data_IF_832490644643
#
_entry.id   IF_832490644643
#
_cell.length_a   1.000
_cell.length_b   1.000
_cell.length_c   1.000
_cell.angle_alpha   90.00
_cell.angle_beta   90.00
_cell.angle_gamma   90.00
#
_symmetry.space_group_name_H-M   'P 1'
#
loop_
_entity.id
_entity.type
_entity.pdbx_description
1 polymer ?
#
# COMPACT_ATOMS: atom_id res chain seq x y z
N UNK A 1 -27.13 15.64 -4.31
CA UNK A 1 -25.16 14.81 -4.45
C UNK A 1 -24.90 14.00 -2.94
N UNK A 2 -25.19 12.77 -3.13
CA UNK A 2 -25.00 11.79 -1.54
C UNK A 2 -23.28 11.52 -1.43
N UNK A 3 -22.81 11.09 -0.41
CA UNK A 3 -21.51 10.43 -0.18
C UNK A 3 -21.98 9.91 1.30
N UNK A 4 -21.19 8.94 1.65
CA UNK A 4 -20.33 8.46 3.00
C UNK A 4 -19.04 8.09 3.21
N UNK A 5 -18.69 8.24 4.68
CA UNK A 5 -17.31 8.32 5.05
C UNK A 5 -17.19 6.56 4.47
N UNK A 6 -16.12 6.60 3.53
CA UNK A 6 -15.34 4.67 3.11
C UNK A 6 -14.60 4.85 4.59
N UNK A 7 -13.41 5.40 4.81
CA UNK A 7 -12.03 5.13 5.67
C UNK A 7 -11.97 6.98 6.51
N UNK A 8 -11.97 6.37 8.31
CA UNK A 8 -11.38 7.78 8.64
C UNK A 8 -10.02 7.33 9.38
N UNK A 9 -9.26 7.96 9.52
CA UNK A 9 -8.20 7.70 11.01
C UNK A 9 -8.00 9.21 11.54
N UNK A 10 -6.61 8.86 12.34
CA UNK A 10 -6.73 10.34 13.50
C UNK A 10 -6.40 11.88 12.19
N UNK A 11 -5.70 11.66 10.81
CA UNK A 11 -5.91 13.06 10.17
C UNK A 11 -5.97 12.86 9.13
N UNK A 12 -7.07 11.47 8.55
CA UNK A 12 -7.33 11.56 6.97
C UNK A 12 -8.74 11.35 7.14
N UNK A 13 -9.60 11.50 6.36
CA UNK A 13 -10.80 11.02 5.26
C UNK A 13 -11.18 10.37 4.68
N UNK A 14 -11.74 9.59 3.91
CA UNK A 14 -11.50 9.13 2.71
C UNK A 14 -13.70 9.46 2.45
N UNK A 15 -14.07 9.66 1.31
CA UNK A 15 -15.53 9.85 1.13
C UNK A 15 -15.26 9.11 -0.16
N UNK A 16 -16.38 8.57 -0.17
CA UNK A 16 -16.80 7.72 -1.79
C UNK A 16 -18.14 8.75 -2.11
N UNK A 17 -18.51 8.95 -3.04
CA UNK A 17 -19.57 9.61 -3.57
C UNK A 17 -20.68 8.40 -4.17
N UNK A 18 -22.13 8.75 -3.72
CA UNK A 18 -22.98 7.68 -4.32
C UNK A 18 -23.82 8.08 -5.32
N UNK A 19 -22.89 8.25 -6.46
CA UNK A 19 -23.31 8.16 -8.08
C UNK A 19 -23.35 7.60 -9.39
N UNK A 20 -24.31 7.56 -9.77
CA UNK A 20 -23.07 6.50 -11.17
C UNK A 20 -22.45 6.97 -12.02
N UNK A 21 -21.52 7.46 -11.61
CA UNK A 21 -20.17 7.55 -12.14
C UNK A 21 -19.07 6.65 -12.33
N UNK A 22 -17.80 6.75 -12.56
CA UNK A 22 -17.18 5.62 -12.44
C UNK A 22 -15.50 6.25 -12.35
N UNK A 23 -15.06 6.09 -11.94
CA UNK A 23 -13.11 6.91 -10.73
C UNK A 23 -13.69 8.71 -10.85
N UNK A 24 -13.96 8.94 -12.07
CA UNK A 24 -14.11 10.57 -12.23
C UNK A 24 -15.45 10.77 -12.60
N UNK A 25 -15.99 12.18 -11.86
CA UNK A 25 -17.46 12.82 -11.97
C UNK A 25 -16.76 14.40 -12.40
N UNK A 26 -17.85 14.82 -12.72
CA UNK A 26 -18.31 16.65 -13.02
C UNK A 26 -17.62 17.30 -11.06
N UNK A 27 -16.69 18.71 -11.53
CA UNK A 27 -16.00 19.03 -10.19
C UNK A 27 -17.12 19.40 -8.62
N UNK A 28 -16.64 18.76 -7.87
CA UNK A 28 -17.21 19.43 -6.60
C UNK A 28 -16.28 19.97 -5.61
N UNK A 29 -16.60 21.04 -4.76
CA UNK A 29 -15.79 21.93 -3.58
C UNK A 29 -16.44 20.51 -2.35
N UNK A 30 -15.16 20.18 -1.51
CA UNK A 30 -15.22 19.89 -0.33
C UNK A 30 -15.10 20.98 0.67
N UNK A 31 -16.17 21.05 1.59
CA UNK A 31 -16.55 21.92 2.90
C UNK A 31 -15.72 21.02 4.36
N UNK A 32 -15.13 21.45 5.08
CA UNK A 32 -15.05 20.92 6.13
C UNK A 32 -15.03 22.19 7.30
N UNK A 33 -16.23 21.62 8.44
CA UNK A 33 -16.36 22.71 9.24
C UNK A 33 -16.27 24.22 8.53
N UNK A 34 -16.93 24.26 8.04
CA UNK A 34 -17.69 25.52 7.13
C UNK A 34 -16.54 25.97 6.28
N UNK A 35 -15.04 25.61 6.01
CA UNK A 35 -14.00 25.79 5.65
C UNK A 35 -14.10 25.24 4.16
N UNK A 36 -13.77 25.97 2.93
CA UNK A 36 -13.41 25.13 1.83
C UNK A 36 -12.09 24.57 1.92
N UNK A 37 -12.04 23.10 1.65
CA UNK A 37 -10.37 22.28 1.44
C UNK A 37 -10.02 22.07 -0.37
N UNK A 38 -10.47 22.52 -1.35
CA UNK A 38 -10.63 22.23 -2.54
C UNK A 38 -12.02 21.69 -3.56
N UNK A 39 -11.36 22.05 -4.38
CA UNK A 39 -12.31 21.48 -5.85
C UNK A 39 -11.37 19.79 -5.94
N UNK A 40 -12.48 19.37 -6.51
CA UNK A 40 -12.08 17.74 -6.84
C UNK A 40 -13.12 17.22 -7.68
N UNK A 41 -12.89 15.88 -8.45
CA UNK A 41 -13.42 15.21 -9.45
C UNK A 41 -13.67 13.67 -9.34
N UNK A 42 -13.16 13.25 -8.49
CA UNK A 42 -13.11 12.11 -8.76
C UNK A 42 -14.43 11.77 -7.39
N UNK A 43 -14.43 10.00 -7.97
CA UNK A 43 -15.90 9.77 -7.05
C UNK A 43 -15.36 9.03 -5.69
N UNK A 44 -14.11 8.63 -5.09
CA UNK A 44 -13.51 8.39 -3.85
C UNK A 44 -12.14 9.67 -3.89
N UNK A 45 -12.44 10.18 -2.23
CA UNK A 45 -11.43 11.09 -2.61
C UNK A 45 -10.95 11.39 -0.72
N UNK A 46 -9.50 11.08 -0.61
CA UNK A 46 -9.02 11.65 0.78
C UNK A 46 -8.74 13.44 0.92
N UNK A 47 -8.97 13.48 2.40
CA UNK A 47 -8.72 14.66 3.18
C UNK A 47 -7.83 14.40 4.24
N UNK A 48 -6.62 15.20 4.01
CA UNK A 48 -5.84 15.07 4.84
C UNK A 48 -5.55 16.63 5.76
N UNK A 49 -4.59 16.32 6.62
CA UNK A 49 -4.73 17.33 7.58
C UNK A 49 -5.39 17.89 8.96
N UNK A 50 -5.97 16.90 9.31
CA UNK A 50 -7.18 17.01 10.13
C UNK A 50 -6.40 16.59 11.49
N UNK A 51 -7.03 17.47 12.36
CA UNK A 51 -6.70 17.22 14.15
C UNK A 51 -7.21 15.51 14.84
N UNK A 52 -6.44 15.23 15.12
CA UNK A 52 -6.58 13.56 16.22
C UNK A 52 -7.80 14.31 17.26
N UNK A 53 -8.69 13.04 17.22
CA UNK A 53 -9.31 12.86 18.14
C UNK A 53 -10.36 14.05 18.60
N UNK A 54 -11.23 14.57 17.32
CA UNK A 54 -11.25 15.70 16.57
C UNK A 54 -12.98 15.70 16.37
N UNK A 55 -14.28 16.12 16.29
CA UNK A 55 -15.48 16.50 15.50
C UNK A 55 -15.22 16.53 14.43
N UNK A 56 -15.50 16.74 13.25
CA UNK A 56 -15.91 17.45 12.04
C UNK A 56 -17.32 16.80 11.06
N UNK A 57 -17.26 17.78 10.47
CA UNK A 57 -18.53 17.96 9.63
C UNK A 57 -18.04 18.38 7.79
N UNK A 58 -18.66 17.37 7.34
CA UNK A 58 -18.16 17.48 5.60
C UNK A 58 -19.40 18.01 5.17
N UNK A 59 -19.52 18.60 4.50
CA UNK A 59 -20.78 19.08 3.19
C UNK A 59 -20.11 19.09 2.10
N UNK A 60 -20.01 18.76 0.95
CA UNK A 60 -20.10 19.01 -0.54
C UNK A 60 -20.85 19.74 -1.47
N UNK A 61 -20.38 21.03 -2.64
CA UNK A 61 -21.26 21.76 -3.08
C UNK A 61 -20.82 21.51 -4.54
N UNK A 62 -21.71 21.40 -5.79
CA UNK A 62 -21.63 21.19 -6.88
C UNK A 62 -22.64 22.09 -7.17
N UNK A 63 -22.26 22.89 -8.34
CA UNK A 63 -23.34 23.56 -9.21
C UNK A 63 -24.39 24.76 -8.44
N UNK A 64 -23.94 25.01 -7.17
CA UNK A 64 -24.27 25.74 -6.23
C UNK A 64 -25.13 25.25 -5.55
N UNK A 65 -25.69 23.97 -5.38
CA UNK A 65 -26.39 23.28 -4.88
C UNK A 65 -25.37 22.26 -3.44
N UNK A 66 -25.79 22.37 -2.31
CA UNK A 66 -25.17 21.64 -1.30
C UNK A 66 -25.52 19.97 -0.92
N UNK A 67 -24.68 19.03 -0.73
CA UNK A 67 -24.90 18.19 -0.14
C UNK A 67 -25.51 17.98 1.50
N UNK A 68 -26.17 16.87 1.88
CA UNK A 68 -26.48 16.89 3.42
C UNK A 68 -25.01 17.03 4.08
N UNK A 69 -24.64 17.72 4.77
CA UNK A 69 -24.04 17.40 6.43
C UNK A 69 -23.81 16.41 6.99
N UNK A 70 -22.90 15.54 6.66
CA UNK A 70 -22.32 13.68 7.49
C UNK A 70 -20.85 14.38 8.45
N UNK A 71 -21.20 14.01 9.45
CA UNK A 71 -20.66 14.08 11.03
C UNK A 71 -19.42 13.29 11.12
N UNK A 72 -18.22 13.21 11.62
CA UNK A 72 -17.19 12.32 11.85
C UNK A 72 -16.65 12.72 12.89
N UNK A 73 -15.81 11.65 13.47
CA UNK A 73 -14.71 11.91 14.88
C UNK A 73 -13.84 10.91 13.73
N UNK A 74 -12.75 12.24 13.93
CA UNK A 74 -10.98 11.29 13.59
C UNK A 74 -10.41 10.43 15.11
N UNK A 75 -9.82 9.38 14.97
CA UNK A 75 -9.49 8.65 15.85
C UNK A 75 -8.53 9.23 16.93
N UNK A 76 -8.60 8.95 17.95
CA UNK A 76 -7.17 9.58 18.83
C UNK A 76 -5.46 9.42 18.23
N UNK A 77 -4.60 9.81 18.47
CA UNK A 77 -3.32 9.56 17.92
C UNK A 77 -2.27 10.54 19.66
N UNK A 78 -2.29 9.64 20.08
CA UNK A 78 -1.35 9.80 21.18
C UNK A 78 -0.09 9.95 21.09
N UNK A 79 0.51 10.28 20.20
CA UNK A 79 2.05 10.59 19.66
C UNK A 79 2.45 10.84 18.31
N UNK A 80 3.03 12.14 17.48
CA UNK A 80 4.08 11.24 16.69
C UNK A 80 5.54 11.52 16.63
N UNK A 81 5.61 10.06 16.25
CA UNK A 81 7.50 10.37 15.55
C UNK A 81 8.06 11.06 14.50
N UNK A 82 8.60 12.14 14.67
CA UNK A 82 9.44 12.46 13.36
C UNK A 82 10.48 11.69 12.93
N UNK A 83 10.89 10.78 11.93
CA UNK A 83 11.98 10.47 11.60
C UNK A 83 13.34 11.05 11.26
N UNK A 84 12.72 12.12 11.16
CA UNK A 84 14.03 13.60 11.41
C UNK A 84 14.43 13.24 13.16
N UNK A 85 13.71 13.15 14.04
CA UNK A 85 14.51 12.94 15.32
C UNK A 85 15.04 11.75 15.69
N UNK A 86 15.28 10.77 14.90
CA UNK A 86 16.04 9.70 14.76
C UNK A 86 16.81 9.53 14.07
N UNK A 87 17.36 10.82 13.55
CA UNK A 87 18.71 11.08 12.39
C UNK A 87 18.58 10.80 10.87
N UNK A 88 16.91 10.44 10.90
CA UNK A 88 16.54 10.88 9.25
C UNK A 88 17.16 12.02 8.48
N UNK A 89 17.32 11.77 7.55
CA UNK A 89 18.23 12.87 6.58
C UNK A 89 17.53 13.91 5.32
N UNK A 90 16.36 12.94 4.58
CA UNK A 90 15.82 13.18 3.98
C UNK A 90 16.35 13.68 2.72
N UNK A 91 17.78 13.90 2.28
CA UNK A 91 18.24 14.24 1.50
C UNK A 91 18.60 13.90 0.17
N UNK A 92 18.20 12.48 -0.20
CA UNK A 92 18.35 12.04 -1.32
C UNK A 92 19.65 11.20 -1.46
N UNK A 93 20.51 11.66 -0.33
CA UNK A 93 21.57 10.86 -0.77
C UNK A 93 21.95 10.21 0.34
N UNK A 94 22.05 9.86 2.14
CA UNK A 94 22.45 9.19 2.87
C UNK A 94 21.41 8.20 2.76
N UNK A 95 21.87 6.91 3.21
CA UNK A 95 20.82 5.53 3.79
C UNK A 95 20.17 5.95 5.35
N UNK A 96 18.74 6.37 5.12
CA UNK A 96 17.55 6.75 5.81
C UNK A 96 16.95 5.46 6.86
N UNK A 97 17.37 4.24 6.16
CA UNK A 97 17.02 3.20 6.20
C UNK A 97 16.74 2.71 7.53
N UNK A 98 18.00 2.56 8.61
CA UNK A 98 17.82 2.48 10.16
C UNK A 98 17.42 3.19 11.13
N UNK A 99 17.70 4.79 11.00
CA UNK A 99 16.62 6.01 11.04
C UNK A 99 15.40 5.53 11.20
N UNK A 100 14.63 5.34 9.84
CA UNK A 100 13.25 5.35 9.96
C UNK A 100 12.76 3.80 10.46
N UNK A 101 13.75 2.97 10.71
CA UNK A 101 13.43 1.29 10.76
C UNK A 101 13.43 1.91 12.64
N UNK A 102 14.09 2.79 13.21
CA UNK A 102 14.36 3.05 14.71
C UNK A 102 12.98 3.59 14.76
N UNK A 103 12.85 4.43 14.38
CA UNK A 103 11.26 5.35 14.46
C UNK A 103 9.70 4.40 14.47
N UNK A 104 10.02 3.48 13.44
CA UNK A 104 9.47 2.37 13.37
C UNK A 104 9.27 1.64 15.06
N UNK A 105 10.02 0.89 15.02
CA UNK A 105 10.30 -0.26 16.13
C UNK A 105 10.22 0.63 18.05
N UNK A 106 9.89 2.23 17.60
CA UNK A 106 9.62 2.92 19.29
C UNK A 106 8.34 3.37 19.17
N UNK A 107 7.82 3.15 18.07
CA UNK A 107 6.13 3.85 17.83
C UNK A 107 5.25 3.49 18.67
N UNK A 108 4.61 3.63 20.06
CA UNK A 108 4.05 3.18 20.58
C UNK A 108 2.29 3.06 19.88
N UNK A 109 1.70 2.19 20.71
CA UNK A 109 -0.15 1.53 19.99
C UNK A 109 -0.57 2.97 19.47
N UNK A 110 -1.10 2.55 18.61
CA UNK A 110 -1.52 3.86 17.64
C UNK A 110 -0.99 5.52 17.63
N UNK A 111 0.14 5.34 17.62
CA UNK A 111 0.58 6.51 17.36
C UNK A 111 1.42 6.08 15.80
N UNK A 112 1.82 7.72 15.56
CA UNK A 112 1.88 8.10 13.96
C UNK A 112 4.30 8.53 13.83
N UNK A 113 4.10 7.48 12.98
CA UNK A 113 5.37 7.67 12.34
C UNK A 113 5.50 8.52 10.93
N UNK A 114 5.79 9.85 11.28
CA UNK A 114 6.19 11.19 10.79
C UNK A 114 7.03 10.80 9.90
N UNK A 115 6.77 10.90 8.31
CA UNK A 115 7.88 10.83 6.80
C UNK A 115 7.89 12.53 6.25
N UNK A 116 8.51 13.17 6.98
CA UNK A 116 8.60 14.71 6.49
C UNK A 116 8.64 14.79 5.15
N UNK A 117 8.75 15.95 4.68
CA UNK A 117 9.44 16.60 3.25
C UNK A 117 10.71 15.79 3.06
N UNK A 118 10.90 15.42 1.81
CA UNK A 118 12.35 15.31 1.75
C UNK A 118 12.30 13.40 0.92
N UNK A 119 13.54 13.01 0.43
CA UNK A 119 13.70 11.97 -0.37
C UNK A 119 14.68 10.86 0.53
N UNK A 120 14.17 9.84 1.32
CA UNK A 120 14.38 9.42 2.12
C UNK A 120 15.21 8.06 1.68
N UNK A 121 16.13 7.79 1.05
CA UNK A 121 16.97 6.46 0.39
C UNK A 121 16.90 5.46 1.80
N UNK A 122 15.91 3.90 1.09
CA UNK A 122 15.86 3.08 1.90
C UNK A 122 16.05 1.63 1.36
N UNK A 123 16.81 0.48 2.48
CA UNK A 123 16.38 -0.80 1.20
C UNK A 123 15.26 -1.41 1.17
N UNK A 124 15.06 -1.85 3.17
CA UNK A 124 13.71 -2.25 3.45
C UNK A 124 13.49 -1.90 4.37
N UNK A 125 12.27 -2.06 5.16
CA UNK A 125 11.19 -1.42 6.37
C UNK A 125 9.99 -2.18 7.15
N UNK A 126 10.65 -2.42 8.35
CA UNK A 126 9.56 -3.45 9.02
C UNK A 126 8.65 -3.08 9.34
N UNK A 127 7.07 -3.45 9.52
CA UNK A 127 6.54 -2.72 9.89
C UNK A 127 6.03 -3.41 11.11
N UNK A 128 5.09 -2.60 12.09
CA UNK A 128 5.23 -3.17 13.62
C UNK A 128 3.15 -2.98 13.74
N UNK A 129 2.74 -3.97 14.45
CA UNK A 129 2.02 -3.84 14.66
C UNK A 129 1.04 -2.39 15.60
N UNK A 130 -0.19 -2.09 15.04
CA UNK A 130 -0.92 -0.77 15.49
C UNK A 130 -0.86 0.19 15.82
N UNK A 131 0.29 0.52 14.40
CA UNK A 131 1.09 2.00 14.30
C UNK A 131 0.14 2.74 12.84
N UNK A 132 0.32 3.91 12.60
CA UNK A 132 -0.07 4.80 11.56
C UNK A 132 1.55 5.50 10.89
N UNK A 133 1.59 4.96 9.96
CA UNK A 133 3.14 5.14 8.78
C UNK A 133 2.78 6.47 7.77
N UNK A 134 2.74 7.65 7.95
CA UNK A 134 2.37 8.48 7.24
C UNK A 134 3.60 9.34 6.42
N UNK A 135 3.39 9.56 4.97
CA UNK A 135 4.38 9.70 3.88
C UNK A 135 3.40 11.37 4.29
N UNK A 136 3.93 12.60 4.26
CA UNK A 136 3.38 13.78 3.92
C UNK A 136 3.31 14.22 2.33
N UNK A 137 2.84 14.74 2.04
CA UNK A 137 3.14 15.72 0.74
C UNK A 137 4.61 16.17 0.18
N UNK A 138 5.41 15.62 -0.68
CA UNK A 138 6.80 16.07 -1.14
C UNK A 138 7.80 14.86 -0.31
N UNK A 139 7.19 13.76 0.32
CA UNK A 139 8.14 12.72 1.48
C UNK A 139 7.91 11.92 0.06
N UNK A 140 9.13 11.23 -0.74
CA UNK A 140 9.99 10.12 -0.84
C UNK A 140 10.55 9.16 0.05
N UNK A 141 10.10 8.14 -0.51
CA UNK A 141 10.85 7.04 0.29
C UNK A 141 11.54 6.53 -0.96
N UNK A 142 12.82 6.52 -1.23
CA UNK A 142 13.50 6.41 -2.75
C UNK A 142 14.23 4.24 -2.36
N UNK A 143 14.15 3.74 -3.15
CA UNK A 143 14.83 2.20 -3.33
C UNK A 143 16.52 2.77 -3.38
N UNK A 144 17.32 2.15 -2.47
CA UNK A 144 18.45 1.83 -2.80
C UNK A 144 18.68 0.39 -3.47
N UNK A 145 19.00 0.52 -4.70
CA UNK A 145 19.57 -0.84 -5.74
C UNK A 145 20.98 -1.16 -5.21
N UNK A 146 21.08 -2.13 -3.73
CA UNK A 146 22.01 -2.82 -3.26
C UNK A 146 21.33 -4.25 -3.09
N UNK A 147 22.30 -5.28 -3.50
CA UNK A 147 21.57 -6.34 -3.57
C UNK A 147 22.43 -7.13 -2.33
N UNK A 148 23.57 -6.67 -1.59
CA UNK A 148 24.18 -7.12 -0.94
C UNK A 148 23.43 -6.38 0.50
N UNK A 149 22.83 -5.48 0.72
CA UNK A 149 22.08 -4.98 1.85
C UNK A 149 21.14 -5.25 1.99
N UNK A 150 20.55 -5.06 1.06
CA UNK A 150 18.52 -5.47 0.92
C UNK A 150 18.56 -6.94 1.79
N UNK A 151 17.85 -7.08 3.18
CA UNK A 151 17.45 -8.10 3.88
C UNK A 151 16.52 -9.23 2.72
N UNK A 152 17.46 -10.60 2.89
CA UNK A 152 16.63 -12.34 2.14
C UNK A 152 15.64 -12.35 2.96
N UNK A 153 14.34 -12.53 2.39
CA UNK A 153 12.94 -13.00 3.36
C UNK A 153 13.43 -14.95 2.58
N UNK A 154 13.39 -15.98 3.52
CA UNK A 154 13.81 -17.30 3.06
C UNK A 154 12.40 -17.92 2.78
N UNK A 155 12.49 -18.84 1.43
CA UNK A 155 11.13 -19.05 0.94
C UNK A 155 11.20 -20.06 1.59
N UNK A 156 11.62 -21.50 2.65
CA UNK A 156 11.40 -22.47 3.43
C UNK A 156 11.88 -22.33 5.03
N UNK A 157 11.08 -22.17 5.41
CA UNK A 157 11.72 -22.67 6.97
C UNK A 157 11.45 -23.99 7.03
N UNK A 158 12.05 -24.88 7.48
CA UNK A 158 12.33 -25.95 8.29
C UNK A 158 11.84 -25.56 9.98
N UNK A 159 11.05 -26.31 10.28
CA UNK A 159 10.52 -26.09 11.86
C UNK A 159 10.69 -27.22 12.18
N UNK A 160 10.52 -27.80 13.23
CA UNK A 160 10.79 -29.32 14.26
C UNK A 160 9.37 -29.59 14.59
N UNK A 161 8.62 -28.67 14.45
CA UNK A 161 7.04 -28.62 15.38
C UNK A 161 5.98 -29.23 14.33
N UNK A 162 4.85 -29.92 15.02
CA UNK A 162 3.72 -29.97 14.12
C UNK A 162 3.28 -29.44 13.35
N UNK A 163 3.05 -28.26 13.75
CA UNK A 163 2.54 -26.38 12.73
C UNK A 163 3.49 -26.00 12.19
N UNK A 164 4.52 -26.28 11.46
CA UNK A 164 5.55 -25.91 11.26
C UNK A 164 5.91 -25.68 10.22
N UNK A 165 5.33 -25.89 8.71
CA UNK A 165 5.29 -24.86 7.46
C UNK A 165 5.34 -23.81 7.70
N UNK A 166 6.83 -22.95 7.70
CA UNK A 166 6.05 -21.01 7.30
C UNK A 166 7.04 -20.49 6.67
N UNK A 167 6.45 -19.69 5.53
CA UNK A 167 7.67 -19.36 4.10
C UNK A 167 7.27 -17.52 4.44
N UNK A 168 8.67 -16.86 4.50
CA UNK A 168 8.61 -15.16 4.55
C UNK A 168 8.84 -15.09 3.05
N UNK A 169 9.15 -15.86 2.15
CA UNK A 169 9.76 -15.23 0.72
C UNK A 169 8.83 -15.87 -0.21
N UNK A 170 8.25 -15.30 -0.73
CA UNK A 170 7.19 -16.27 -1.97
C UNK A 170 7.88 -15.48 -3.82
N UNK A 171 8.16 -16.19 -4.59
CA UNK A 171 7.55 -15.93 -5.74
C UNK A 171 6.83 -16.27 -7.08
N UNK A 172 6.23 -15.88 -7.73
CA UNK A 172 5.10 -16.61 -8.43
C UNK A 172 4.22 -17.50 -8.07
N UNK A 173 3.49 -17.79 -6.45
CA UNK A 173 3.03 -18.85 -5.54
C UNK A 173 4.12 -19.96 -5.20
N UNK A 174 5.14 -19.82 -5.31
CA UNK A 174 6.22 -20.56 -4.97
C UNK A 174 7.03 -19.90 -3.43
N UNK A 175 7.15 -21.09 -2.44
CA UNK A 175 7.95 -20.36 -1.23
C UNK A 175 9.42 -20.15 -1.29
N UNK A 176 9.72 -19.39 -2.10
CA UNK A 176 11.36 -19.62 -2.36
C UNK A 176 11.81 -18.13 -2.14
N UNK A 177 13.24 -18.15 -1.69
CA UNK A 177 13.66 -16.81 -1.30
C UNK A 177 13.79 -15.45 -2.02
N UNK A 178 13.24 -14.16 -1.94
CA UNK A 178 12.72 -13.10 -2.08
C UNK A 178 13.63 -12.23 -1.27
N UNK A 179 13.97 -10.64 -2.08
CA UNK A 179 14.71 -9.83 -1.37
C UNK A 179 13.32 -9.05 0.01
N UNK A 180 13.09 -8.55 0.36
CA UNK A 180 12.71 -7.62 1.67
C UNK A 180 12.13 -6.64 0.89
N UNK A 181 10.91 -6.41 0.59
CA UNK A 181 10.10 -5.31 -0.19
C UNK A 181 10.56 -3.77 0.89
N UNK A 182 10.22 -2.81 0.34
CA UNK A 182 10.62 -1.54 0.60
C UNK A 182 9.73 -1.31 2.01
N UNK A 183 8.26 -1.79 2.25
CA UNK A 183 7.52 -1.84 2.91
C UNK A 183 7.21 -3.30 3.03
N UNK A 184 7.73 -3.64 4.39
CA UNK A 184 7.49 -5.66 4.21
C UNK A 184 6.61 -5.61 5.85
N UNK A 185 5.43 -6.06 5.88
CA UNK A 185 4.52 -6.33 7.23
C UNK A 185 4.58 -8.11 7.15
N UNK A 186 4.95 -8.53 8.22
CA UNK A 186 4.86 -9.88 8.74
C UNK A 186 3.79 -10.34 10.23
N UNK A 187 3.31 -11.15 10.16
CA UNK A 187 2.51 -11.62 11.13
C UNK A 187 1.92 -9.50 11.50
N UNK A 188 1.74 -8.51 11.12
CA UNK A 188 1.05 -7.52 11.88
C UNK A 188 -0.20 -7.30 11.20
N UNK A 189 -0.69 -6.24 12.67
CA UNK A 189 -2.26 -5.70 12.29
C UNK A 189 -2.38 -4.24 13.04
N UNK A 190 -3.39 -3.84 12.31
CA UNK A 190 -4.27 -2.66 12.78
C UNK A 190 -3.04 -1.57 11.91
N UNK A 191 -2.62 -1.68 10.94
CA UNK A 191 -1.60 -0.50 10.45
C UNK A 191 -2.18 0.27 9.30
N UNK A 192 -2.07 1.68 9.46
CA UNK A 192 -2.22 2.49 8.52
C UNK A 192 -1.38 3.02 7.46
N UNK A 193 -1.03 2.75 6.22
CA UNK A 193 0.01 3.62 5.80
C UNK A 193 -0.35 4.65 4.71
N UNK A 194 -0.35 6.31 4.75
CA UNK A 194 -1.18 7.24 4.50
C UNK A 194 0.03 8.33 4.08
N UNK A 195 -0.85 9.46 3.38
CA UNK A 195 -0.44 10.58 3.11
C UNK A 195 -0.49 10.68 1.68
N UNK A 196 0.49 11.86 1.18
CA UNK A 196 0.48 12.05 -0.18
C UNK A 196 2.12 11.69 -0.83
N UNK A 197 2.75 11.12 0.02
CA UNK A 197 4.38 11.05 -0.73
C UNK A 197 4.06 9.57 -1.11
N UNK A 198 5.38 9.52 -1.75
CA UNK A 198 5.54 8.65 -2.91
C UNK A 198 6.40 7.52 -2.46
N UNK A 199 6.55 6.45 -2.86
CA UNK A 199 6.99 5.01 -2.60
C UNK A 199 7.87 4.77 -3.49
N UNK A 200 8.68 5.06 -4.14
CA UNK A 200 9.50 5.32 -5.52
C UNK A 200 10.72 4.26 -5.87
N UNK A 201 10.46 3.14 -6.11
CA UNK A 201 11.16 1.41 -5.95
C UNK A 201 12.74 2.08 -6.67
N UNK A 202 12.37 3.08 -7.41
CA UNK A 202 13.87 3.06 -8.32
C UNK A 202 14.18 2.34 -9.49
N UNK A 203 13.37 1.09 -9.80
CA UNK A 203 13.71 0.23 -10.61
C UNK A 203 14.25 0.78 -11.72
N UNK A 204 14.68 -0.05 -12.53
CA UNK A 204 15.16 0.59 -14.25
C UNK A 204 15.91 -0.70 -15.09
N UNK A 205 16.32 -0.72 -15.90
CA UNK A 205 16.35 -1.91 -16.60
C UNK A 205 17.94 -1.29 -16.92
N UNK A 206 18.70 -0.77 -16.13
CA UNK A 206 19.80 -0.87 -15.52
C UNK A 206 20.56 -1.75 -14.36
N UNK A 207 19.28 -2.19 -13.55
CA UNK A 207 19.50 -2.17 -12.32
C UNK A 207 18.11 -3.47 -11.85
N UNK A 208 17.11 -3.27 -11.03
CA UNK A 208 15.98 -4.41 -10.97
C UNK A 208 15.56 -5.57 -12.33
N UNK A 209 15.32 -4.58 -13.43
CA UNK A 209 14.89 -5.02 -14.69
C UNK A 209 15.80 -5.72 -15.73
N UNK A 210 17.10 -5.55 -15.03
CA UNK A 210 18.33 -5.99 -16.31
C UNK A 210 18.46 -7.03 -16.75
N UNK A 211 17.94 -8.15 -15.18
CA UNK A 211 17.74 -9.37 -15.80
C UNK A 211 16.35 -10.70 -14.67
N UNK A 212 15.50 -9.47 -15.46
CA UNK A 212 14.18 -9.67 -14.61
C UNK A 212 13.84 -11.48 -14.33
N UNK A 213 14.50 -12.40 -15.21
CA UNK A 213 13.74 -13.77 -15.10
C UNK A 213 14.98 -14.57 -13.82
N UNK A 214 16.36 -14.05 -14.05
CA UNK A 214 17.03 -14.20 -13.13
C UNK A 214 17.10 -14.30 -11.33
N UNK A 215 17.33 -15.37 -10.86
CA UNK A 215 17.23 -15.28 -9.43
C UNK A 215 18.65 -14.83 -8.82
N UNK A 216 18.87 -13.40 -8.78
CA UNK A 216 20.14 -13.29 -8.04
C UNK A 216 20.26 -13.23 -7.11
N UNK A 217 20.72 -13.90 -5.62
CA UNK A 217 20.80 -14.12 -4.74
C UNK A 217 19.81 -14.58 -4.12
N UNK A 218 18.59 -13.65 -4.35
CA UNK A 218 17.21 -13.99 -4.17
C UNK A 218 16.18 -13.44 -5.38
N UNK A 219 14.81 -13.54 -5.37
CA UNK A 219 14.03 -12.77 -6.35
C UNK A 219 13.89 -11.47 -6.03
N UNK A 220 13.42 -10.37 -6.89
CA UNK A 220 13.50 -9.27 -7.23
C UNK A 220 12.04 -8.98 -5.40
N UNK A 221 12.55 -7.71 -5.21
CA UNK A 221 11.46 -7.31 -3.90
C UNK A 221 10.38 -6.90 -4.52
N UNK A 222 9.21 -6.82 -3.76
CA UNK A 222 7.67 -5.98 -4.24
C UNK A 222 7.94 -4.85 -3.82
N UNK A 223 6.50 -3.67 -3.77
CA UNK A 223 7.20 -2.44 -2.84
C UNK A 223 6.38 -2.74 -1.47
N UNK A 224 5.34 -3.04 -1.40
CA UNK A 224 4.65 -3.13 -0.31
C UNK A 224 4.38 -5.11 -0.29
N UNK A 225 4.46 -5.41 0.57
CA UNK A 225 4.34 -6.89 0.51
C UNK A 225 3.48 -7.34 2.09
N UNK A 226 2.89 -7.52 2.61
CA UNK A 226 1.95 -8.27 3.67
C UNK A 226 2.18 -9.55 3.84
N UNK A 227 2.80 -10.32 4.84
CA UNK A 227 2.77 -11.83 4.76
C UNK A 227 1.65 -11.68 6.26
N UNK A 228 0.69 -12.63 6.09
CA UNK A 228 0.18 -13.18 7.30
C UNK A 228 -0.12 -11.76 7.90
N UNK A 229 -1.06 -11.15 7.58
CA UNK A 229 -1.37 -9.23 7.83
C UNK A 229 -2.79 -9.70 8.32
N UNK A 230 -3.11 -8.35 8.64
CA UNK A 230 -5.01 -8.15 9.08
C UNK A 230 -5.39 -6.77 9.52
N UNK A 231 -6.27 -6.46 8.95
CA UNK A 231 -6.43 -4.68 8.96
C UNK A 231 -5.37 -4.33 8.52
N UNK A 232 -5.38 -3.89 7.26
CA UNK A 232 -3.88 -2.81 6.91
C UNK A 232 -5.00 -2.11 5.90
N UNK A 233 -4.72 -0.18 6.18
CA UNK A 233 -5.30 0.28 5.57
C UNK A 233 -3.86 1.06 4.44
N UNK A 234 -3.94 1.27 3.22
CA UNK A 234 -3.04 1.84 2.46
C UNK A 234 -4.00 2.97 1.62
N UNK A 235 -3.56 3.98 2.08
CA UNK A 235 -4.51 4.95 1.08
C UNK A 235 -3.89 6.72 1.31
N UNK A 236 -4.02 7.08 -0.26
CA UNK A 236 -3.33 8.11 -0.64
C UNK A 236 -1.82 8.16 -1.78
N UNK A 237 -1.35 7.59 -1.04
CA UNK A 237 0.14 7.16 -1.32
C UNK A 237 0.04 6.98 -3.18
N UNK A 238 1.52 7.19 -3.39
CA UNK A 238 1.96 6.81 -4.58
C UNK A 238 2.76 6.01 -4.59
N UNK A 239 2.44 4.72 -5.38
CA UNK A 239 3.75 3.53 -5.94
C UNK A 239 4.02 3.56 -6.88
N UNK A 240 5.21 3.92 -7.12
CA UNK A 240 5.94 3.82 -8.47
C UNK A 240 7.29 3.03 -8.90
N UNK A 241 7.33 2.37 -9.63
CA UNK A 241 8.57 2.26 -10.47
C UNK A 241 9.33 0.88 -9.55
N UNK A 242 8.47 -0.61 -9.07
CA UNK A 242 8.58 -1.34 -8.33
C UNK A 242 9.92 -2.00 -8.90
N UNK A 243 10.28 -3.01 -8.40
CA UNK A 243 11.43 -4.24 -8.91
C UNK A 243 11.08 -5.21 -9.34
N UNK A 244 9.32 -5.41 -8.84
CA UNK A 244 8.48 -6.51 -9.56
C UNK A 244 7.11 -6.47 -8.96
N UNK A 245 6.01 -7.17 -8.49
CA UNK A 245 4.97 -6.45 -8.03
C UNK A 245 4.42 -5.52 -7.29
N UNK A 246 3.86 -4.85 -7.27
CA UNK A 246 3.73 -3.48 -6.26
C UNK A 246 2.92 -4.16 -5.09
N UNK A 247 1.71 -4.25 -4.78
CA UNK A 247 1.22 -4.55 -3.87
C UNK A 247 0.54 -5.79 -3.85
N UNK A 248 1.24 -6.68 -2.93
CA UNK A 248 1.17 -7.97 -2.76
C UNK A 248 0.50 -8.49 -1.31
N UNK A 249 -0.83 -8.04 -1.00
CA UNK A 249 -0.89 -8.87 0.20
C UNK A 249 -0.66 -10.60 0.49
N UNK A 250 -0.87 -11.32 0.87
CA UNK A 250 -0.03 -12.86 0.97
C UNK A 250 -0.78 -13.30 2.48
N UNK A 251 -1.75 -14.13 2.04
CA UNK A 251 -2.19 -14.97 3.14
C UNK A 251 -2.57 -13.71 4.19
N UNK A 252 -3.29 -13.05 3.67
CA UNK A 252 -3.73 -11.74 4.65
C UNK A 252 -5.16 -11.53 4.56
N UNK A 253 -5.76 -10.63 5.41
CA UNK A 253 -7.46 -10.19 5.50
C UNK A 253 -7.11 -9.06 5.63
N UNK A 254 -8.62 -8.73 5.95
CA UNK A 254 -8.90 -7.12 6.13
C UNK A 254 -7.90 -6.48 5.36
N UNK A 255 -7.66 -5.79 4.17
CA UNK A 255 -6.63 -5.28 3.36
C UNK A 255 -7.56 -4.60 2.41
N UNK A 256 -7.04 -3.08 2.70
CA UNK A 256 -7.46 -1.77 2.06
C UNK A 256 -6.60 -0.95 1.27
N UNK A 257 -6.64 -1.08 -0.19
CA UNK A 257 -6.06 0.13 -1.15
C UNK A 257 -7.10 0.95 -1.43
N UNK A 258 -7.00 2.13 -0.67
CA UNK A 258 -7.80 3.47 -1.34
C UNK A 258 -6.90 5.12 -2.01
N UNK A 259 -8.04 5.51 -2.98
CA UNK A 259 -7.43 6.66 -3.16
C UNK A 259 -5.93 6.70 -4.27
N UNK A 260 -5.45 5.51 -4.44
CA UNK A 260 -3.83 5.19 -4.90
C UNK A 260 -3.76 5.77 -6.15
N UNK A 261 -2.21 5.99 -6.47
CA UNK A 261 -1.75 5.46 -7.95
C UNK A 261 -0.84 4.77 -7.81
N UNK A 262 -0.61 3.79 -8.46
CA UNK A 262 0.52 2.51 -8.62
C UNK A 262 0.52 2.55 -9.95
N UNK A 263 2.09 3.27 -10.71
CA UNK A 263 2.77 3.87 -11.70
C UNK A 263 3.93 3.08 -12.01
N UNK A 264 4.54 2.55 -13.30
CA UNK A 264 5.55 2.58 -13.70
C UNK A 264 5.58 2.48 -15.29
N UNK A 265 6.72 2.14 -15.81
CA UNK A 265 6.97 2.05 -17.00
C UNK A 265 5.88 1.08 -18.06
N UNK A 266 5.50 1.11 -18.76
CA UNK A 266 4.41 -0.11 -19.60
C UNK A 266 5.35 -1.37 -20.08
N UNK A 267 7.03 -1.07 -20.36
CA UNK A 267 7.48 -2.28 -20.96
C UNK A 267 8.00 -2.81 -19.64
N UNK A 268 7.64 -2.28 -17.71
CA UNK A 268 8.60 -3.17 -16.77
C UNK A 268 7.83 -4.29 -16.10
N UNK A 269 9.18 -5.38 -16.07
CA UNK A 269 9.04 -6.31 -16.02
C UNK A 269 7.83 -7.32 -14.79
N UNK A 270 6.96 -7.57 -14.71
CA UNK A 270 6.42 -8.25 -13.82
C UNK A 270 6.45 -7.03 -12.45
N UNK A 271 5.86 -5.77 -12.86
CA UNK A 271 5.39 -4.78 -12.17
C UNK A 271 3.58 -4.76 -12.50
N UNK A 272 2.95 -6.23 -11.59
CA UNK A 272 1.43 -6.20 -11.82
C UNK A 272 1.16 -4.78 -10.49
N UNK A 273 0.02 -4.61 -10.62
CA UNK A 273 -0.54 -3.55 -9.42
C UNK A 273 -0.68 -4.02 -7.99
N UNK A 274 -1.60 -4.95 -8.41
CA UNK A 274 -1.96 -5.33 -6.96
C UNK A 274 -2.32 -6.67 -7.04
N UNK A 275 -1.38 -8.05 -6.20
CA UNK A 275 -1.65 -8.73 -6.38
C UNK A 275 -2.16 -10.15 -5.01
N UNK A 276 -3.46 -9.71 -4.89
CA UNK A 276 -4.07 -10.70 -3.10
C UNK A 276 -3.79 -12.17 -3.93
N UNK A 277 -2.71 -12.66 -3.18
CA UNK A 277 -2.60 -13.98 -3.17
C UNK A 277 -3.26 -14.52 -1.86
N UNK A 278 -4.08 -15.67 -2.09
CA UNK A 278 -4.85 -16.53 -0.88
C UNK A 278 -5.22 -15.80 0.43
N UNK A 279 -6.21 -14.29 -0.25
CA UNK A 279 -6.05 -13.33 1.04
C UNK A 279 -7.93 -13.16 0.68
N UNK A 280 -8.43 -12.49 2.13
CA UNK A 280 -9.88 -12.41 2.40
C UNK A 280 -10.37 -11.15 2.42
N UNK A 281 -11.07 -10.57 2.33
CA UNK A 281 -11.73 -9.36 2.54
C UNK A 281 -10.73 -8.26 2.06
N UNK A 282 -10.21 -8.05 0.66
CA UNK A 282 -9.69 -7.21 0.41
C UNK A 282 -10.47 -6.43 -0.49
N UNK A 283 -10.46 -4.88 0.10
CA UNK A 283 -11.09 -3.76 -0.84
C UNK A 283 -9.71 -2.94 -1.68
N UNK A 284 -9.96 -2.62 -3.40
CA UNK A 284 -9.35 -2.30 -3.91
C UNK A 284 -10.45 -0.83 -4.61
N UNK A 285 -10.05 0.40 -4.02
CA UNK A 285 -11.31 1.36 -4.16
C UNK A 285 -10.53 3.13 -4.74
N UNK A 286 -10.79 3.26 -5.64
CA UNK A 286 -10.11 4.89 -6.14
C UNK A 286 -8.49 4.33 -6.45
N UNK A 287 -8.31 3.42 -7.09
CA UNK A 287 -6.80 3.13 -7.62
C UNK A 287 -6.68 3.40 -8.39
N UNK A 288 -5.77 4.07 -8.97
CA UNK A 288 -4.90 4.18 -10.75
C UNK A 288 -4.11 3.71 -10.73
N UNK A 289 -4.23 2.45 -11.75
CA UNK A 289 -3.53 1.70 -12.33
C UNK A 289 -2.29 2.07 -13.81
N UNK A 290 -1.40 2.53 -13.63
CA UNK A 290 -0.81 2.16 -15.13
C UNK A 290 0.40 1.50 -14.73
N UNK A 291 0.44 0.37 -15.09
CA UNK A 291 1.61 -0.62 -14.76
C UNK A 291 2.53 -1.04 -16.14
N UNK A 292 3.34 -2.05 -15.85
CA UNK A 292 3.94 -2.75 -16.89
C UNK A 292 3.58 -4.28 -17.38
N UNK A 293 2.86 -5.20 -16.50
CA UNK A 293 1.74 -6.37 -16.27
C UNK A 293 0.39 -6.12 -16.09
N UNK A 294 -0.32 -7.39 -15.24
CA UNK A 294 -1.68 -6.86 -15.12
C UNK A 294 -1.63 -5.49 -13.72
N UNK A 295 -2.81 -5.10 -14.00
CA UNK A 295 -3.36 -3.89 -12.90
C UNK A 295 -3.70 -4.72 -11.72
N UNK A 296 -3.96 -5.78 -11.75
CA UNK A 296 -4.80 -6.90 -10.26
C UNK A 296 -4.70 -7.97 -10.81
N UNK A 297 -4.12 -8.86 -10.20
CA UNK A 297 -4.07 -10.40 -10.40
C UNK A 297 -4.63 -11.16 -9.28
N UNK A 298 -5.25 -11.37 -9.20
CA UNK A 298 -5.81 -12.90 -7.91
C UNK A 298 -5.51 -14.11 -8.08
N UNK A 299 -4.68 -14.19 -7.30
CA UNK A 299 -3.42 -15.17 -6.95
C UNK A 299 -4.28 -15.76 -5.54
N UNK A 300 -3.92 -17.32 -5.89
CA UNK A 300 -3.86 -18.56 -4.48
C UNK A 300 -2.98 -19.41 -4.57
N UNK A 301 -1.82 -19.34 -4.95
CA UNK A 301 -0.47 -20.14 -5.14
C UNK A 301 -0.59 -20.95 -6.36
N UNK A 302 0.83 -21.42 -6.56
CA UNK A 302 1.05 -22.47 -7.78
C UNK A 302 0.71 -24.05 -6.60
N UNK A 303 0.57 -25.13 -7.61
CA UNK A 303 0.49 -26.47 -6.82
C UNK A 303 1.29 -26.48 -5.75
N UNK A 304 2.47 -26.20 -5.43
CA UNK A 304 2.71 -26.89 -3.77
C UNK A 304 1.91 -26.18 -3.29
N UNK A 305 2.35 -24.78 -2.89
CA UNK A 305 1.29 -24.46 -2.08
C UNK A 305 -0.34 -24.22 -2.24
N UNK A 306 -1.15 -24.19 -3.20
CA UNK A 306 -2.43 -24.42 -3.59
C UNK A 306 -3.09 -25.84 -2.75
N UNK A 307 -1.81 -26.78 -2.77
CA UNK A 307 -2.07 -28.33 -2.32
C UNK A 307 -2.28 -28.20 -1.02
N UNK A 308 -0.82 -27.80 -0.36
CA UNK A 308 -0.49 -28.02 1.12
C UNK A 308 -1.36 -27.41 1.91
N UNK A 309 -1.68 -25.72 1.51
CA UNK A 309 -2.57 -25.01 2.33
C UNK A 309 -4.06 -24.70 1.88
N UNK A 310 -4.04 -24.93 0.85
CA UNK A 310 -5.24 -24.50 0.23
C UNK A 310 -6.21 -23.71 0.64
N UNK A 311 -5.89 -22.18 0.39
CA UNK A 311 -6.23 -21.08 1.05
C UNK A 311 -6.77 -20.24 -0.60
N UNK A 312 -8.07 -20.63 -0.67
CA UNK A 312 -8.37 -19.59 -2.14
C UNK A 312 -8.26 -18.06 -1.55
N UNK A 313 -8.11 -17.40 -2.67
CA UNK A 313 -8.64 -15.55 -2.51
C UNK A 313 -10.01 -15.48 -2.26
N UNK A 314 -10.65 -15.03 -1.57
CA UNK A 314 -11.99 -14.61 -1.46
C UNK A 314 -12.27 -13.10 -1.08
N UNK A 315 -14.13 -12.74 -1.30
CA UNK A 315 -14.22 -11.11 -0.82
C UNK A 315 -13.73 -9.94 -1.57
N UNK A 316 -12.81 -10.19 -2.61
CA UNK A 316 -11.90 -9.37 -3.22
C UNK A 316 -13.11 -8.03 -4.01
N UNK A 317 -13.25 -7.27 -3.31
CA UNK A 317 -14.15 -6.10 -3.93
C UNK A 317 -13.05 -4.84 -4.59
N UNK A 318 -13.36 -4.51 -6.22
CA UNK A 318 -12.54 -3.79 -6.83
C UNK A 318 -13.79 -2.91 -7.16
N UNK A 319 -13.74 -1.62 -6.91
CA UNK A 319 -14.34 -0.33 -7.94
C UNK A 319 -13.72 0.83 -7.90
N UNK A 320 -13.84 1.75 -8.86
CA UNK A 320 -13.97 3.11 -8.81
C UNK A 320 -12.56 3.68 -8.91
N UNK A 321 -12.27 2.23 -9.51
CA UNK A 321 -10.64 2.52 -10.54
C UNK A 321 -10.24 2.36 -11.55
N UNK A 322 -9.40 3.35 -11.78
CA UNK A 322 -8.84 3.16 -13.36
C UNK A 322 -7.79 2.29 -13.38
N UNK A 323 -7.80 1.56 -14.65
CA UNK A 323 -6.61 0.84 -15.53
C UNK A 323 -6.27 1.32 -16.84
N UNK A 324 -5.48 2.08 -16.49
CA UNK A 324 -4.85 3.08 -17.74
C UNK A 324 -3.86 1.92 -18.58
N UNK A 325 -2.94 1.32 -18.04
CA UNK A 325 -2.21 0.79 -18.94
C UNK A 325 -1.81 -0.40 -17.87
N UNK A 326 -1.29 -1.74 -18.43
CA UNK A 326 -1.21 -2.66 -18.02
C UNK A 326 -1.76 -4.47 -19.24
N UNK A 327 -0.96 -5.53 -18.90
CA UNK A 327 -1.83 -6.46 -19.43
C UNK A 327 -3.20 -7.14 -19.38
N UNK A 328 -3.22 -6.77 -18.01
CA UNK A 328 -5.08 -6.98 -17.95
C UNK A 328 -5.25 -6.75 -16.89
N UNK A 329 -6.70 -5.91 -16.87
CA UNK A 329 -7.13 -5.07 -15.65
C UNK A 329 -7.24 -5.75 -14.34
N UNK A 330 -8.11 -6.65 -14.86
CA UNK A 330 -8.08 -7.80 -13.56
C UNK A 330 -8.28 -9.14 -14.17
N UNK A 331 -7.04 -10.20 -13.67
CA UNK A 331 -7.12 -11.12 -13.87
C UNK A 331 -6.64 -12.09 -13.00
N UNK A 332 -7.32 -13.01 -13.12
CA UNK A 332 -7.68 -14.63 -12.04
C UNK A 332 -6.33 -15.41 -12.31
N UNK A 333 -5.32 -15.92 -12.50
CA UNK A 333 -4.31 -16.56 -12.17
C UNK A 333 -2.77 -15.12 -12.55
N UNK A 334 -1.98 -16.40 -12.90
CA UNK A 334 -1.45 -17.41 -13.16
C UNK A 334 -2.07 -18.51 -12.32
N UNK A 335 -1.45 -18.21 -10.86
CA UNK A 335 -1.52 -18.58 -9.86
C UNK A 335 -2.47 -18.98 -9.07
N UNK A 336 -3.46 -20.03 -9.71
CA UNK A 336 -4.81 -20.03 -8.79
C UNK A 336 -4.90 -21.68 -8.26
N UNK A 337 -4.01 -22.49 -7.60
CA UNK A 337 -4.27 -23.99 -7.92
C UNK A 337 -4.70 -23.87 -6.08
N UNK A 338 -4.58 -23.07 -5.62
CA UNK A 338 -6.16 -23.35 -4.39
C UNK A 338 -7.29 -22.90 -4.49
N UNK A 339 -7.98 -22.64 -5.87
CA UNK A 339 -9.19 -21.86 -6.15
C UNK A 339 -9.52 -20.58 -6.64
#
# INVERSE_FOLDING_TARGET
MNFHILFCSSRHVTIELDEDAIYETASYEIWVNGRLKGVFHRMIQTIDGLLPDTDYEIMLVRANEASDTVTFHTEPEPITLNVRDFGAFGDGVHDDTSAIQAAILCCPKNARVLIPKGTYPVTALFLKSDMILELQENAVLAGIYDRARTPILPGQIEYDNEDGYYNLGSWEGNPIDSFASMITGIHVKNVTICGKGVLDGRADFENWWSRPKDKIRAWRPRMIFLNHCENITVVGVTVQNSPAWNLHPYFSNQIRFLDMEVKGPANSHNTDGCDPESCTNVEIAGVHFSVGDDCIAIKSGKIYMGKKFKVPSKHIHIRQSWMQDGHGAVTVGSEIAAG
#
